data_IF_118580339952
#
_entry.id   IF_118580339952
#
_cell.length_a   1.000
_cell.length_b   1.000
_cell.length_c   1.000
_cell.angle_alpha   90.00
_cell.angle_beta   90.00
_cell.angle_gamma   90.00
#
_symmetry.space_group_name_H-M   'P 1'
#
loop_
_entity.id
_entity.type
_entity.pdbx_description
1 polymer ?
#
# COMPACT_ATOMS: atom_id res chain seq x y z
N UNK A 1 59.63 -78.34 11.52
CA UNK A 1 59.23 -78.10 9.82
C UNK A 1 58.21 -78.10 9.37
N UNK A 2 58.06 -76.71 8.49
CA UNK A 2 57.34 -76.72 7.88
C UNK A 2 56.74 -74.94 8.20
N UNK A 3 57.18 -73.99 7.06
CA UNK A 3 56.77 -72.81 6.87
C UNK A 3 55.52 -72.69 6.70
N UNK A 4 54.63 -71.64 7.09
CA UNK A 4 53.53 -71.14 6.71
C UNK A 4 53.60 -69.66 6.38
N UNK A 5 53.60 -69.09 4.91
CA UNK A 5 53.60 -67.68 4.57
C UNK A 5 52.45 -67.02 4.73
N UNK A 6 52.35 -65.95 5.75
CA UNK A 6 51.37 -65.61 5.48
C UNK A 6 51.11 -64.80 4.61
N UNK A 7 50.43 -64.49 4.09
CA UNK A 7 50.14 -62.58 2.82
C UNK A 7 49.32 -62.19 3.10
N UNK A 8 49.67 -60.81 3.17
CA UNK A 8 49.12 -59.38 3.77
C UNK A 8 48.22 -58.84 2.60
N UNK A 9 46.75 -59.03 2.68
CA UNK A 9 46.59 -58.33 1.77
C UNK A 9 45.82 -56.69 2.13
N UNK A 10 46.66 -55.77 1.45
CA UNK A 10 46.11 -54.21 1.47
C UNK A 10 44.87 -54.06 1.21
N UNK A 11 43.85 -53.60 1.99
CA UNK A 11 43.04 -53.09 1.55
C UNK A 11 42.91 -51.48 1.89
N UNK A 12 42.81 -51.17 0.99
CA UNK A 12 42.34 -49.70 0.62
C UNK A 12 40.75 -48.97 1.16
N UNK A 13 41.04 -49.02 1.96
CA UNK A 13 39.41 -48.15 2.29
C UNK A 13 39.56 -46.48 1.70
N UNK A 14 38.64 -46.75 1.01
CA UNK A 14 38.34 -45.16 0.96
C UNK A 14 37.23 -45.09 1.21
N UNK A 15 37.50 -43.95 2.34
CA UNK A 15 36.52 -42.89 2.96
C UNK A 15 35.89 -42.18 1.82
N UNK A 16 34.96 -42.04 1.27
CA UNK A 16 34.37 -41.03 1.32
C UNK A 16 33.61 -39.91 2.11
N UNK A 17 35.04 -38.67 1.82
CA UNK A 17 34.09 -37.83 3.39
C UNK A 17 32.53 -36.80 2.52
N UNK A 18 31.74 -37.51 3.02
CA UNK A 18 30.63 -36.34 2.70
C UNK A 18 30.88 -34.86 3.29
N UNK A 19 31.44 -33.80 2.47
CA UNK A 19 31.14 -32.68 2.88
C UNK A 19 29.62 -32.02 2.66
N UNK A 20 28.57 -32.75 3.63
CA UNK A 20 27.63 -31.96 3.59
C UNK A 20 27.64 -30.26 3.86
N UNK A 21 27.41 -29.83 3.24
CA UNK A 21 27.58 -27.96 2.36
C UNK A 21 25.67 -27.98 3.52
N UNK A 22 25.97 -27.53 4.62
CA UNK A 22 24.46 -26.72 5.61
C UNK A 22 24.89 -25.74 5.03
N UNK A 23 23.96 -25.25 3.90
CA UNK A 23 23.84 -23.90 3.89
C UNK A 23 22.80 -23.59 5.02
N UNK A 24 23.71 -22.72 6.44
CA UNK A 24 23.23 -21.96 7.43
C UNK A 24 22.10 -20.96 6.68
N UNK A 25 20.36 -21.57 6.44
CA UNK A 25 20.10 -20.48 5.60
C UNK A 25 19.85 -19.16 7.45
N UNK A 26 20.66 -18.00 7.56
CA UNK A 26 20.58 -17.24 8.32
C UNK A 26 19.14 -16.82 9.06
N UNK A 27 18.20 -17.09 9.54
CA UNK A 27 16.78 -16.94 10.35
C UNK A 27 17.08 -15.73 10.39
N UNK A 28 16.91 -14.63 9.63
CA UNK A 28 16.96 -13.42 10.51
C UNK A 28 15.97 -12.94 11.62
N UNK A 29 15.98 -12.70 12.97
CA UNK A 29 15.14 -12.82 13.75
C UNK A 29 14.02 -11.78 13.44
N UNK A 30 12.75 -12.14 12.75
CA UNK A 30 11.98 -11.33 12.78
C UNK A 30 11.23 -10.58 14.25
N UNK A 31 11.31 -9.04 14.38
CA UNK A 31 11.75 -7.89 15.48
C UNK A 31 10.30 -7.14 14.91
N UNK A 32 9.27 -7.10 16.22
CA UNK A 32 8.50 -5.66 15.83
C UNK A 32 8.66 -4.93 16.90
N UNK A 33 8.80 -3.82 16.62
CA UNK A 33 9.27 -2.80 17.56
C UNK A 33 8.27 -1.67 17.53
N UNK A 34 7.33 -1.52 18.60
CA UNK A 34 6.42 -0.03 18.71
C UNK A 34 7.25 0.98 18.50
N UNK A 35 6.75 1.73 17.66
CA UNK A 35 7.69 3.22 17.82
C UNK A 35 7.13 4.37 18.30
N UNK A 36 6.06 3.82 18.44
CA UNK A 36 5.12 5.11 19.35
C UNK A 36 3.62 4.57 19.53
N UNK A 37 3.35 4.95 20.85
CA UNK A 37 1.52 4.33 21.69
C UNK A 37 1.77 6.05 21.71
N UNK A 38 0.13 6.12 21.08
CA UNK A 38 -0.83 7.08 21.63
C UNK A 38 -1.35 7.34 22.76
N UNK A 39 -1.45 6.21 23.36
CA UNK A 39 -2.18 6.23 24.74
C UNK A 39 -0.65 6.58 25.89
N UNK A 40 0.65 6.09 25.90
CA UNK A 40 1.53 6.72 26.81
C UNK A 40 2.01 8.11 26.47
N UNK A 41 1.62 8.36 25.40
CA UNK A 41 2.12 9.91 24.79
C UNK A 41 0.63 10.73 25.40
N UNK A 42 -0.50 10.35 26.24
CA UNK A 42 -1.23 11.16 26.57
C UNK A 42 -2.48 11.89 25.33
N UNK A 43 -1.80 11.12 24.06
CA UNK A 43 -2.99 11.84 23.02
C UNK A 43 -4.32 10.42 22.87
N UNK A 44 -5.26 10.68 22.77
CA UNK A 44 -6.43 10.11 22.56
C UNK A 44 -6.68 9.90 21.34
N UNK A 45 -6.04 9.01 20.29
CA UNK A 45 -5.63 9.15 19.18
C UNK A 45 -5.30 7.90 18.72
N UNK A 46 -5.68 7.15 17.31
CA UNK A 46 -4.96 6.33 16.47
C UNK A 46 -4.66 6.71 15.27
N UNK A 47 -3.86 6.34 15.18
CA UNK A 47 -3.12 6.28 13.37
C UNK A 47 -3.69 5.14 12.57
N UNK A 48 -3.67 5.91 11.36
CA UNK A 48 -4.63 5.37 10.61
C UNK A 48 -3.77 4.62 9.36
N UNK A 49 -2.66 5.44 9.02
CA UNK A 49 -1.24 4.56 8.40
C UNK A 49 -0.60 5.56 7.97
N UNK A 50 0.83 5.47 7.64
CA UNK A 50 1.80 6.22 7.48
C UNK A 50 3.02 6.24 5.64
N UNK A 51 3.06 6.94 5.35
CA UNK A 51 3.83 7.27 4.98
C UNK A 51 5.43 7.87 4.61
N UNK A 52 6.42 7.65 3.60
CA UNK A 52 7.49 8.23 4.12
C UNK A 52 7.42 9.68 2.99
N UNK A 53 8.14 10.37 3.55
CA UNK A 53 8.47 12.03 2.95
C UNK A 53 9.72 12.06 2.72
N UNK A 54 10.28 13.28 1.93
CA UNK A 54 11.71 13.66 1.33
C UNK A 54 12.48 13.45 2.28
N UNK A 55 12.02 13.93 3.88
CA UNK A 55 12.86 14.16 4.97
C UNK A 55 13.19 13.02 5.76
N UNK A 56 12.85 11.79 5.08
CA UNK A 56 12.99 10.04 5.87
C UNK A 56 11.85 10.06 7.03
N UNK A 57 11.44 11.15 7.41
CA UNK A 57 10.15 11.22 8.14
C UNK A 57 9.13 10.41 7.81
N UNK A 58 8.19 9.84 8.75
CA UNK A 58 6.82 9.00 8.36
C UNK A 58 5.61 10.26 8.51
N UNK A 59 4.93 10.17 7.37
CA UNK A 59 3.73 11.38 7.55
C UNK A 59 2.62 10.00 7.78
N UNK A 60 1.31 10.72 8.73
CA UNK A 60 0.62 9.53 8.89
C UNK A 60 -0.64 10.66 9.04
N UNK A 61 -2.11 10.09 9.27
CA UNK A 61 -3.27 10.79 9.53
C UNK A 61 -3.75 9.94 11.03
N UNK A 62 -4.25 10.59 12.16
CA UNK A 62 -4.76 9.71 13.07
C UNK A 62 -6.20 10.94 13.66
N UNK A 63 -6.94 9.87 14.00
CA UNK A 63 -8.16 10.40 15.05
C UNK A 63 -7.45 11.50 15.84
N UNK A 64 -8.74 12.41 15.96
CA UNK A 64 -8.41 13.51 17.27
C UNK A 64 -7.72 14.86 16.69
N UNK A 65 -6.72 15.08 17.37
CA UNK A 65 -6.21 16.36 16.89
C UNK A 65 -6.73 17.92 17.77
N UNK A 66 -6.38 19.07 17.05
CA UNK A 66 -6.82 20.29 18.14
C UNK A 66 -8.48 20.33 18.14
N UNK A 67 -9.27 20.00 17.06
CA UNK A 67 -10.67 19.69 17.30
C UNK A 67 -11.71 18.56 17.00
N UNK A 68 -11.09 17.72 17.36
CA UNK A 68 -11.31 16.16 17.77
C UNK A 68 -12.21 15.43 16.34
N UNK A 69 -11.67 15.95 14.90
CA UNK A 69 -11.96 16.04 13.61
C UNK A 69 -10.54 15.28 12.58
N UNK A 70 -9.89 15.03 13.77
CA UNK A 70 -8.36 13.95 12.73
C UNK A 70 -7.38 15.14 12.30
N UNK A 71 -6.26 14.51 12.36
CA UNK A 71 -5.10 14.82 12.27
C UNK A 71 -4.10 14.90 11.36
N UNK A 72 -3.07 15.37 10.49
CA UNK A 72 -1.61 14.90 9.95
C UNK A 72 -0.63 15.15 10.82
N UNK A 73 0.28 14.19 10.80
CA UNK A 73 1.28 14.19 12.19
C UNK A 73 2.54 13.82 10.58
N UNK A 74 3.76 13.92 11.79
CA UNK A 74 5.11 14.25 10.99
C UNK A 74 5.38 13.22 11.98
N UNK A 75 6.08 12.48 12.19
CA UNK A 75 6.79 10.97 13.23
C UNK A 75 8.14 11.22 12.38
N UNK A 76 9.37 11.06 13.27
CA UNK A 76 10.78 10.50 13.21
C UNK A 76 10.78 9.30 13.16
N UNK A 77 11.64 8.28 12.56
CA UNK A 77 11.50 7.19 12.41
C UNK A 77 12.30 6.79 13.76
N UNK A 78 12.59 7.35 14.60
CA UNK A 78 12.98 6.98 16.21
C UNK A 78 11.93 7.17 16.74
N UNK A 79 10.61 7.78 16.70
CA UNK A 79 9.17 7.79 17.52
C UNK A 79 9.07 9.44 18.00
N UNK A 80 9.24 10.46 17.25
CA UNK A 80 8.78 11.69 17.32
C UNK A 80 8.18 12.14 16.30
N UNK A 81 6.83 12.13 17.28
CA UNK A 81 5.79 12.61 16.61
C UNK A 81 4.96 13.95 16.93
N UNK A 82 4.87 14.59 15.35
CA UNK A 82 4.29 16.13 15.76
C UNK A 82 3.21 16.32 14.98
N UNK A 83 2.36 17.07 15.01
CA UNK A 83 1.16 17.44 14.73
C UNK A 83 1.71 18.66 13.48
N UNK A 84 1.00 18.58 12.39
CA UNK A 84 1.51 19.41 11.27
C UNK A 84 0.39 20.08 10.67
N UNK A 85 -0.88 19.23 10.93
CA UNK A 85 -2.27 20.06 10.76
C UNK A 85 -3.35 19.59 11.50
N UNK A 86 -4.04 20.19 11.61
CA UNK A 86 -5.81 19.31 12.94
C UNK A 86 -6.75 20.02 11.81
N UNK A 87 -7.99 19.12 11.37
CA UNK A 87 -9.04 19.36 10.41
C UNK A 87 -9.79 20.09 11.40
N UNK A 88 -10.74 20.77 10.51
CA UNK A 88 -11.97 21.93 11.03
C UNK A 88 -11.10 22.84 11.90
N UNK A 89 -9.92 23.22 11.74
CA UNK A 89 -9.47 24.58 12.08
C UNK A 89 -10.14 26.05 11.38
N UNK A 90 -10.89 25.86 10.26
CA UNK A 90 -11.60 26.88 9.30
C UNK A 90 -12.89 27.04 9.88
N UNK A 91 -13.44 28.32 9.64
CA UNK A 91 -15.03 28.05 10.21
C UNK A 91 -15.70 27.05 9.66
N UNK A 92 -17.06 25.87 10.07
CA UNK A 92 -17.79 25.12 9.56
C UNK A 92 -17.06 24.24 8.69
N UNK A 93 -16.16 24.04 9.49
CA UNK A 93 -14.39 22.84 8.78
C UNK A 93 -14.95 22.84 7.09
N UNK A 94 -14.44 24.27 7.09
CA UNK A 94 -14.07 24.27 5.35
C UNK A 94 -12.89 24.23 4.85
N UNK A 95 -12.24 23.48 5.85
CA UNK A 95 -11.02 22.65 5.55
C UNK A 95 -11.55 21.06 5.47
N UNK A 96 -12.41 20.74 5.81
CA UNK A 96 -12.58 19.51 5.91
C UNK A 96 -12.65 18.84 7.08
N UNK A 97 -13.28 17.63 7.48
CA UNK A 97 -13.12 16.93 8.89
C UNK A 97 -12.87 15.31 7.90
N UNK A 98 -12.55 14.31 9.57
CA UNK A 98 -12.40 13.01 8.85
C UNK A 98 -11.08 12.58 9.01
N UNK A 99 -11.17 10.95 9.00
CA UNK A 99 -9.65 10.88 9.41
C UNK A 99 -8.75 9.86 8.38
N UNK A 100 -9.59 9.59 7.12
CA UNK A 100 -9.38 9.30 5.73
C UNK A 100 -9.86 10.10 5.05
N UNK A 101 -8.87 9.54 3.83
CA UNK A 101 -7.73 8.44 3.08
C UNK A 101 -6.76 9.19 3.46
N UNK A 102 -5.68 8.40 3.74
CA UNK A 102 -4.09 8.63 3.75
C UNK A 102 -3.82 9.81 2.77
N UNK A 103 -2.85 11.10 2.82
CA UNK A 103 -2.31 11.38 1.76
C UNK A 103 -0.81 10.98 1.80
N UNK A 104 -0.85 11.09 0.34
CA UNK A 104 0.37 10.84 -0.70
C UNK A 104 1.32 11.68 -1.12
N UNK A 105 2.38 11.75 -1.11
CA UNK A 105 3.89 12.17 -1.38
C UNK A 105 3.50 12.34 -2.83
N UNK A 106 3.12 14.00 -3.29
CA UNK A 106 2.84 14.64 -4.81
C UNK A 106 4.84 14.05 -5.06
N UNK A 107 4.61 14.42 -6.87
CA UNK A 107 6.07 14.64 -7.36
C UNK A 107 6.93 16.02 -6.79
N UNK A 108 5.80 17.00 -6.67
CA UNK A 108 6.35 18.61 -6.04
C UNK A 108 6.73 18.31 -4.58
N UNK A 109 7.12 16.97 -3.47
CA UNK A 109 7.28 16.78 -2.63
C UNK A 109 6.70 17.31 -1.32
N UNK A 110 5.39 17.70 -1.70
CA UNK A 110 4.23 18.46 -0.74
C UNK A 110 3.26 16.94 -0.93
N UNK A 111 2.59 16.91 0.14
CA UNK A 111 1.22 16.25 0.79
C UNK A 111 -0.22 16.58 0.31
N UNK A 112 -0.31 15.13 -0.40
CA UNK A 112 -1.79 15.43 -0.99
C UNK A 112 -3.09 14.74 -0.56
N UNK A 113 -3.77 14.96 0.01
CA UNK A 113 -5.32 14.03 0.94
C UNK A 113 -6.68 14.86 0.31
N UNK A 114 -7.10 13.78 0.77
CA UNK A 114 -9.01 13.75 1.23
C UNK A 114 -9.09 13.76 2.40
N UNK A 115 -10.59 14.97 2.94
CA UNK A 115 -10.73 14.56 3.80
C UNK A 115 -12.26 14.38 3.76
N UNK A 116 -12.95 13.17 4.05
CA UNK A 116 -13.97 12.30 3.37
C UNK A 116 -15.47 13.52 3.60
N UNK A 117 -15.65 14.31 5.20
CA UNK A 117 -16.56 15.26 5.46
C UNK A 117 -15.94 16.88 5.48
N UNK A 118 -16.73 17.44 5.90
CA UNK A 118 -16.41 18.79 5.81
C UNK A 118 -16.84 19.44 4.69
N UNK A 119 -15.96 20.56 4.55
CA UNK A 119 -15.87 21.17 3.10
C UNK A 119 -16.83 22.19 3.17
N UNK A 120 -18.06 22.14 3.07
CA UNK A 120 -19.49 22.41 2.81
C UNK A 120 -20.67 22.09 3.56
N UNK A 121 -21.50 22.84 3.75
CA UNK A 121 -22.87 22.74 4.75
C UNK A 121 -23.52 21.05 4.55
N UNK A 122 -22.99 20.60 3.64
CA UNK A 122 -23.46 18.83 3.10
C UNK A 122 -22.65 18.09 4.06
N UNK A 123 -21.34 18.60 4.24
CA UNK A 123 -20.41 17.50 4.68
C UNK A 123 -19.76 16.86 3.71
N UNK A 124 -19.69 16.97 2.68
CA UNK A 124 -19.33 16.55 1.21
C UNK A 124 -17.42 15.83 1.03
N UNK A 125 -17.01 16.51 1.81
CA UNK A 125 -15.51 16.67 1.81
C UNK A 125 -14.19 17.47 1.11
N UNK A 126 -13.64 17.46 1.14
CA UNK A 126 -12.39 18.55 0.54
C UNK A 126 -11.41 17.30 -0.31
N UNK A 127 -10.25 17.39 -1.02
CA UNK A 127 -9.06 17.72 -1.76
C UNK A 127 -8.55 18.88 -1.40
N UNK A 128 -7.25 18.47 -0.59
CA UNK A 128 -6.37 19.14 -0.08
C UNK A 128 -4.80 18.98 -0.81
N UNK A 129 -3.52 19.88 -0.64
CA UNK A 129 -2.49 20.12 -0.49
C UNK A 129 -1.66 20.70 0.70
N UNK A 130 -0.93 19.67 1.19
CA UNK A 130 -0.23 20.02 2.58
C UNK A 130 1.31 20.24 2.91
N UNK A 131 1.69 21.14 2.75
CA UNK A 131 3.35 21.26 2.45
C UNK A 131 3.74 20.75 3.84
N UNK A 132 5.17 20.35 3.78
CA UNK A 132 5.99 19.45 4.64
C UNK A 132 6.09 20.27 5.99
N UNK A 133 5.50 21.95 5.92
CA UNK A 133 6.01 22.64 7.08
C UNK A 133 4.50 23.06 7.67
N UNK A 134 3.37 22.01 7.22
CA UNK A 134 2.27 22.48 7.66
C UNK A 134 0.98 22.91 6.88
N UNK A 135 1.63 23.80 5.54
CA UNK A 135 0.67 25.40 5.23
C UNK A 135 -0.43 24.32 4.16
N UNK A 136 -1.41 24.11 4.77
CA UNK A 136 -2.78 23.87 4.26
C UNK A 136 -3.16 25.09 2.85
N UNK A 137 -3.70 24.15 1.52
CA UNK A 137 -4.32 24.61 0.99
C UNK A 137 -5.35 23.87 0.13
N UNK A 138 -6.69 24.59 0.31
CA UNK A 138 -8.00 23.40 -0.50
C UNK A 138 -8.04 23.76 -1.53
N UNK A 139 -7.84 22.31 -2.40
CA UNK A 139 -7.74 22.18 -4.00
C UNK A 139 -9.05 22.35 -4.43
N UNK A 140 -9.76 21.55 -4.34
CA UNK A 140 -11.43 21.27 -4.13
C UNK A 140 -12.46 20.76 -2.88
N UNK A 141 -13.56 21.11 -3.48
CA UNK A 141 -14.42 20.97 -2.46
C UNK A 141 -15.85 20.02 -3.01
N UNK A 142 -15.82 19.03 -2.55
CA UNK A 142 -16.76 17.76 -3.32
C UNK A 142 -18.53 18.57 -3.30
N UNK A 143 -19.38 17.75 -4.17
CA UNK A 143 -20.66 18.35 -4.22
C UNK A 143 -20.95 19.24 -4.77
N UNK A 144 -19.88 20.12 -5.16
CA UNK A 144 -20.12 20.94 -5.81
C UNK A 144 -20.74 21.52 -6.73
N UNK A 145 -21.15 20.18 -7.30
CA UNK A 145 -22.19 20.21 -9.10
C UNK A 145 -23.65 20.52 -8.15
N UNK A 146 -24.44 20.75 -8.98
CA UNK A 146 -25.78 20.32 -8.96
C UNK A 146 -25.84 18.68 -8.69
N UNK A 147 -27.20 18.85 -7.57
CA UNK A 147 -27.37 17.16 -7.25
C UNK A 147 -25.84 15.90 -7.07
N UNK A 148 -24.89 16.93 -6.43
CA UNK A 148 -23.49 16.08 -6.11
C UNK A 148 -23.22 15.03 -7.17
N UNK A 149 -23.59 15.49 -8.80
CA UNK A 149 -22.83 15.25 -9.29
C UNK A 149 -21.63 15.03 -10.09
N UNK A 150 -20.49 15.63 -9.65
CA UNK A 150 -18.94 15.45 -8.70
C UNK A 150 -18.58 14.29 -7.72
N UNK A 151 -19.39 13.98 -7.23
CA UNK A 151 -19.55 12.92 -6.31
C UNK A 151 -19.37 13.72 -4.34
N UNK A 152 -19.53 12.95 -3.93
CA UNK A 152 -19.70 13.00 -2.52
C UNK A 152 -18.63 12.00 -1.69
N UNK A 153 -18.04 12.25 -0.86
CA UNK A 153 -17.50 11.25 0.44
C UNK A 153 -16.36 10.89 -0.12
N UNK A 154 -15.25 11.60 -0.46
CA UNK A 154 -13.94 11.34 -1.68
C UNK A 154 -13.25 10.02 -0.44
N UNK A 155 -12.79 9.01 -1.11
CA UNK A 155 -11.77 8.01 -1.11
C UNK A 155 -10.53 8.07 -1.25
N UNK A 156 -10.22 6.60 -1.44
CA UNK A 156 -8.99 6.28 -1.79
C UNK A 156 -8.37 6.80 -3.16
N UNK A 157 -7.16 7.74 -3.63
CA UNK A 157 -6.60 8.19 -4.56
C UNK A 157 -5.38 8.05 -4.84
N UNK A 158 -4.79 8.41 -6.29
CA UNK A 158 -3.39 8.08 -6.80
C UNK A 158 -2.77 9.48 -7.46
N UNK A 159 -1.70 9.36 -7.66
CA UNK A 159 -1.36 10.77 -8.73
C UNK A 159 -0.74 9.96 -10.05
N UNK A 160 -1.39 10.06 -10.70
CA UNK A 160 -1.30 9.47 -12.47
C UNK A 160 -0.12 9.50 -12.88
N UNK A 161 0.53 8.56 -14.21
CA UNK A 161 2.10 9.06 -14.35
C UNK A 161 1.41 10.51 -15.76
N UNK A 162 0.32 11.13 -15.52
CA UNK A 162 0.42 12.62 -16.13
C UNK A 162 0.34 13.58 -15.31
N UNK A 163 0.70 13.47 -14.11
CA UNK A 163 0.58 13.84 -12.91
C UNK A 163 -0.59 14.96 -11.63
N UNK A 164 -1.66 14.48 -12.90
CA UNK A 164 -2.89 14.19 -12.25
C UNK A 164 -3.36 13.69 -10.92
N UNK A 165 -4.42 13.86 -10.21
CA UNK A 165 -4.98 12.84 -9.04
C UNK A 165 -6.13 12.40 -9.55
N UNK A 166 -5.97 10.57 -9.66
CA UNK A 166 -7.41 10.04 -9.61
C UNK A 166 -8.21 9.40 -8.91
N UNK A 167 -9.21 9.67 -8.49
CA UNK A 167 -9.56 8.80 -6.88
C UNK A 167 -11.20 8.80 -7.41
N UNK A 168 -11.71 8.13 -6.37
CA UNK A 168 -13.24 7.52 -6.43
C UNK A 168 -13.81 8.05 -5.22
N UNK A 169 -15.23 8.90 -5.22
CA UNK A 169 -16.29 9.03 -4.35
C UNK A 169 -17.18 7.68 -3.56
N UNK A 170 -17.73 7.86 -2.53
CA UNK A 170 -18.71 6.72 -2.17
C UNK A 170 -19.90 6.97 -2.65
N UNK A 171 -20.28 8.01 -2.73
CA UNK A 171 -21.95 8.29 -3.17
C UNK A 171 -21.73 9.99 -4.15
N UNK A 172 -22.90 10.39 -4.39
CA UNK A 172 -22.97 11.22 -5.59
C UNK A 172 -22.63 10.86 -7.15
N UNK A 173 -22.29 11.54 -8.27
CA UNK A 173 -22.21 10.49 -9.43
C UNK A 173 -23.88 11.05 -10.15
N UNK A 174 -23.55 10.95 -11.48
CA UNK A 174 -25.06 11.01 -12.16
C UNK A 174 -26.26 9.90 -11.44
N UNK A 175 -25.49 8.84 -10.99
CA UNK A 175 -26.16 7.78 -10.24
C UNK A 175 -26.74 7.54 -9.04
N UNK A 176 -25.97 8.49 -7.87
CA UNK A 176 -26.01 8.46 -6.68
C UNK A 176 -25.21 7.42 -6.11
N UNK A 177 -24.14 6.80 -6.78
CA UNK A 177 -23.48 5.44 -6.01
C UNK A 177 -21.57 5.64 -6.29
N UNK A 178 -21.72 7.14 -6.50
CA UNK A 178 -20.18 7.54 -6.56
C UNK A 178 -19.27 8.04 -7.92
N UNK A 179 -18.52 8.15 -7.78
CA UNK A 179 -17.85 8.37 -9.18
C UNK A 179 -15.76 8.06 -9.26
N UNK A 180 -15.78 7.95 -10.66
CA UNK A 180 -14.33 8.19 -10.46
C UNK A 180 -14.00 9.69 -10.93
N UNK A 181 -13.14 10.09 -10.40
CA UNK A 181 -12.92 11.94 -10.78
C UNK A 181 -11.20 11.71 -11.20
N UNK A 182 -10.83 12.89 -11.86
CA UNK A 182 -9.61 13.57 -12.42
C UNK A 182 -9.40 15.07 -11.50
N UNK A 183 -8.49 15.20 -10.94
CA UNK A 183 -8.42 16.58 -10.46
C UNK A 183 -6.89 16.94 -10.87
N UNK A 184 -6.25 17.84 -11.31
CA UNK A 184 -5.24 18.72 -11.47
C UNK A 184 -5.08 19.06 -10.22
N UNK A 185 -3.07 19.51 -10.16
CA UNK A 185 -2.75 20.20 -8.84
C UNK A 185 -2.95 21.25 -8.98
N UNK A 186 -3.94 22.22 -10.11
CA UNK A 186 -4.42 23.69 -9.84
C UNK A 186 -5.47 23.07 -9.66
N UNK A 187 -6.26 22.12 -9.17
CA UNK A 187 -7.99 22.40 -8.86
C UNK A 187 -8.80 22.17 -9.58
N UNK A 188 -8.34 22.04 -11.44
CA UNK A 188 -9.44 21.83 -12.34
C UNK A 188 -9.52 20.10 -12.36
N UNK A 189 -11.26 20.36 -12.20
CA UNK A 189 -11.77 18.73 -11.82
C UNK A 189 -12.78 18.31 -13.24
N UNK A 190 -12.54 17.11 -13.02
CA UNK A 190 -13.55 16.33 -14.04
C UNK A 190 -14.00 14.43 -13.73
N UNK A 191 -15.46 14.51 -13.91
CA UNK A 191 -15.56 13.08 -13.65
C UNK A 191 -15.61 12.16 -14.62
N UNK A 192 -14.87 11.00 -14.87
CA UNK A 192 -14.43 10.38 -15.46
C UNK A 192 -15.97 9.16 -15.91
N UNK A 193 -16.18 8.28 -14.76
CA UNK A 193 -16.71 7.51 -15.14
C UNK A 193 -18.05 7.57 -13.77
N UNK A 194 -19.46 7.51 -13.67
CA UNK A 194 -20.45 7.47 -12.89
C UNK A 194 -20.43 5.92 -12.15
N UNK A 195 -20.76 5.15 -11.36
CA UNK A 195 -20.63 4.15 -10.57
C UNK A 195 -22.43 3.88 -10.68
N UNK A 196 -22.54 2.68 -10.96
CA UNK A 196 -24.23 1.96 -11.10
C UNK A 196 -25.04 2.66 -12.59
N UNK A 197 -23.89 2.85 -13.67
CA UNK A 197 -24.13 3.31 -15.21
C UNK A 197 -24.78 1.96 -15.86
N UNK A 198 -24.50 0.57 -15.08
CA UNK A 198 -24.91 -0.67 -15.71
C UNK A 198 -26.41 -1.25 -15.03
N UNK A 199 -27.35 -2.29 -16.02
CA UNK A 199 -28.34 -2.42 -15.39
C UNK A 199 -28.23 -3.10 -14.08
N UNK A 200 -29.01 -2.88 -13.24
CA UNK A 200 -29.32 -3.35 -12.04
C UNK A 200 -28.38 -2.72 -11.02
N UNK A 201 -27.42 -2.11 -11.69
CA UNK A 201 -26.10 -1.37 -10.95
C UNK A 201 -25.11 -2.54 -10.27
N UNK A 202 -24.69 -3.50 -11.44
CA UNK A 202 -24.07 -4.08 -11.02
C UNK A 202 -21.93 -3.42 -10.81
N UNK A 203 -22.52 -2.76 -11.21
CA UNK A 203 -21.35 -1.41 -11.42
C UNK A 203 -20.83 -0.66 -10.29
N UNK A 204 -22.20 -0.80 -9.51
CA UNK A 204 -22.02 -0.16 -8.17
C UNK A 204 -20.97 -0.43 -7.05
N UNK A 205 -20.94 0.78 -6.09
CA UNK A 205 -19.41 0.79 -5.34
C UNK A 205 -18.41 0.88 -5.47
N UNK A 206 -17.70 1.44 -5.09
CA UNK A 206 -16.22 1.80 -5.23
C UNK A 206 -15.70 1.27 -4.05
N UNK A 207 -14.22 1.48 -4.55
CA UNK A 207 -12.95 1.27 -3.55
C UNK A 207 -11.57 2.13 -4.16
N UNK A 208 -10.59 1.72 -3.03
CA UNK A 208 -9.27 2.48 -3.82
C UNK A 208 -8.92 1.99 -5.28
N UNK A 209 -8.39 2.48 -6.09
CA UNK A 209 -8.10 2.30 -7.56
C UNK A 209 -6.65 2.42 -7.57
N UNK A 210 -5.47 1.55 -8.59
CA UNK A 210 -4.45 1.81 -8.98
C UNK A 210 -4.77 1.98 -10.14
N UNK A 211 -3.47 2.22 -10.95
CA UNK A 211 -3.23 2.90 -12.03
C UNK A 211 -2.19 1.56 -12.55
N UNK A 212 -2.82 0.62 -13.88
CA UNK A 212 -1.67 -0.34 -14.20
C UNK A 212 -0.60 0.06 -15.11
N UNK A 213 0.27 -1.11 -15.04
CA UNK A 213 1.52 -1.03 -15.90
C UNK A 213 1.13 -0.67 -17.49
N UNK A 214 0.09 -0.39 -18.02
CA UNK A 214 -1.32 -0.54 -19.25
C UNK A 214 -1.50 0.93 -19.45
N UNK A 215 -1.70 1.49 -18.27
CA UNK A 215 -1.55 3.48 -17.89
C UNK A 215 -3.28 3.05 -17.34
N UNK A 216 -3.92 2.20 -17.62
CA UNK A 216 -5.68 2.33 -17.22
C UNK A 216 -5.58 2.18 -15.93
N UNK A 217 -6.83 2.39 -15.05
CA UNK A 217 -7.19 2.26 -13.95
C UNK A 217 -7.93 0.91 -13.54
N UNK A 218 -7.75 0.51 -12.35
CA UNK A 218 -7.86 -0.50 -12.01
C UNK A 218 -8.54 -0.57 -10.55
N UNK A 219 -9.25 -1.14 -10.20
CA UNK A 219 -10.32 -1.03 -8.60
C UNK A 219 -10.81 -2.43 -8.58
N UNK A 220 -11.64 -2.32 -6.98
CA UNK A 220 -12.55 -3.49 -7.19
C UNK A 220 -13.70 -3.16 -6.60
N UNK A 221 -14.85 -3.43 -6.02
CA UNK A 221 -15.87 -3.41 -5.59
C UNK A 221 -16.89 -3.90 -4.97
N UNK A 222 -17.78 -3.37 -4.04
CA UNK A 222 -18.39 -4.64 -3.33
C UNK A 222 -19.32 -5.48 -3.52
N UNK A 223 -20.24 -4.70 -5.14
CA UNK A 223 -21.50 -5.56 -5.94
C UNK A 223 -20.93 -6.67 -6.84
N UNK A 224 -21.26 -6.55 -8.03
CA UNK A 224 -20.83 -6.95 -9.64
C UNK A 224 -21.95 -8.18 -9.09
N UNK A 225 -22.13 -8.85 -10.48
CA UNK A 225 -23.12 -9.71 -11.15
C UNK A 225 -23.07 -10.82 -9.87
N UNK A 226 -22.24 -11.30 -9.17
CA UNK A 226 -22.88 -11.96 -8.27
C UNK A 226 -22.67 -11.44 -7.02
N UNK A 227 -22.99 -10.80 -6.76
CA UNK A 227 -22.76 -9.84 -5.22
C UNK A 227 -22.01 -10.21 -4.71
N UNK A 228 -20.74 -10.92 -4.23
CA UNK A 228 -19.32 -11.12 -3.72
C UNK A 228 -18.00 -9.89 -4.08
N UNK A 229 -18.48 -9.06 -5.25
CA UNK A 229 -17.58 -7.74 -5.45
C UNK A 229 -17.32 -8.80 -6.81
N UNK A 230 -16.48 -7.37 -7.17
CA UNK A 230 -15.70 -7.35 -8.76
C UNK A 230 -14.34 -6.54 -8.82
N UNK A 231 -13.59 -7.06 -10.09
CA UNK A 231 -11.76 -6.43 -10.09
C UNK A 231 -13.06 -5.95 -11.65
N UNK A 232 -12.79 -4.28 -11.56
CA UNK A 232 -12.55 -3.33 -13.05
C UNK A 232 -11.60 -2.68 -13.53
N UNK A 233 -11.94 -2.23 -14.50
CA UNK A 233 -10.94 -1.32 -15.54
C UNK A 233 -11.94 -0.49 -16.15
N UNK A 234 -11.10 0.91 -15.72
CA UNK A 234 -11.84 1.96 -16.38
C UNK A 234 -10.64 2.80 -17.26
N UNK A 235 -11.23 3.20 -18.43
CA UNK A 235 -9.91 3.58 -19.54
C UNK A 235 -10.10 5.17 -19.01
N UNK A 236 -8.96 5.42 -19.56
CA UNK A 236 -8.99 7.45 -19.46
C UNK A 236 -10.04 7.99 -20.07
N UNK A 237 -10.72 7.28 -21.22
CA UNK A 237 -11.77 7.97 -22.30
C UNK A 237 -13.16 7.45 -21.59
N UNK A 238 -13.44 6.56 -19.64
CA UNK A 238 -13.95 6.52 -18.87
C UNK A 238 -14.92 5.43 -19.74
N UNK A 239 -14.59 4.54 -20.53
CA UNK A 239 -14.49 3.25 -20.85
C UNK A 239 -14.44 2.23 -20.03
N UNK A 240 -15.75 1.78 -19.03
CA UNK A 240 -15.65 0.37 -18.16
C UNK A 240 -15.69 -0.82 -18.66
N UNK A 241 -14.91 -1.83 -17.85
CA UNK A 241 -14.76 -3.10 -18.27
C UNK A 241 -14.76 -3.76 -16.75
N UNK A 242 -16.07 -4.75 -16.26
CA UNK A 242 -15.61 -5.72 -15.20
C UNK A 242 -15.29 -6.68 -16.12
N UNK A 243 -14.00 -6.95 -15.14
CA UNK A 243 -12.95 -8.75 -15.76
C UNK A 243 -12.89 -9.68 -15.07
N UNK A 244 -13.58 -9.44 -13.63
CA UNK A 244 -13.36 -10.54 -13.23
C UNK A 244 -14.46 -10.51 -11.98
N UNK A 245 -16.00 -11.36 -11.25
CA UNK A 245 -16.71 -11.69 -10.64
C UNK A 245 -16.22 -12.50 -9.63
N UNK A 246 -16.01 -12.00 -8.38
CA UNK A 246 -15.54 -12.43 -7.12
C UNK A 246 -17.19 -13.18 -6.58
N UNK A 247 -17.16 -14.57 -6.11
CA UNK A 247 -18.20 -15.42 -5.80
C UNK A 247 -19.12 -14.89 -4.05
N UNK A 248 -20.20 -14.93 -3.84
CA UNK A 248 -21.00 -14.88 -2.81
C UNK A 248 -20.64 -15.59 -1.66
N UNK A 249 -20.21 -14.77 -0.36
CA UNK A 249 -19.61 -15.73 0.59
C UNK A 249 -21.05 -17.01 1.17
N UNK A 250 -21.95 -16.51 0.76
CA UNK A 250 -23.32 -17.47 0.90
C UNK A 250 -23.06 -18.51 -0.05
N UNK A 251 -22.55 -18.66 -1.25
CA UNK A 251 -22.21 -19.99 -1.89
C UNK A 251 -21.09 -20.95 -1.50
N UNK A 252 -21.59 -22.22 -1.17
CA UNK A 252 -21.02 -23.23 -0.18
C UNK A 252 -19.74 -23.47 -1.38
N UNK A 253 -19.73 -22.96 -2.81
CA UNK A 253 -18.45 -23.48 -3.42
C UNK A 253 -17.93 -22.41 -3.77
N UNK A 254 -18.12 -20.82 -2.90
CA UNK A 254 -17.25 -20.23 -3.04
C UNK A 254 -15.83 -20.30 -2.63
N UNK A 255 -14.88 -20.71 -3.89
CA UNK A 255 -13.49 -20.45 -3.75
C UNK A 255 -13.08 -18.77 -3.84
N UNK A 256 -13.00 -18.74 -4.42
CA UNK A 256 -12.70 -17.20 -4.59
C UNK A 256 -12.79 -15.64 -3.84
N UNK A 257 -13.86 -16.35 -2.91
CA UNK A 257 -14.02 -15.39 -1.48
C UNK A 257 -14.89 -14.54 -2.21
N UNK A 258 -15.06 -13.18 -1.17
CA UNK A 258 -15.79 -12.36 -1.61
C UNK A 258 -15.65 -10.77 -0.89
N UNK A 259 -15.81 -9.59 -1.43
CA UNK A 259 -15.41 -8.88 -0.63
C UNK A 259 -14.10 -8.42 -0.71
N UNK A 260 -13.72 -8.05 -2.43
CA UNK A 260 -12.13 -8.23 -2.18
C UNK A 260 -11.68 -7.09 -1.81
N UNK A 261 -10.71 -6.54 -1.15
CA UNK A 261 -9.56 -5.19 -0.78
C UNK A 261 -9.27 -4.55 -2.68
N UNK A 262 -8.25 -3.53 -1.92
CA UNK A 262 -7.71 -2.64 -2.74
C UNK A 262 -6.61 -3.75 -3.13
N UNK A 263 -5.91 -3.35 -4.62
CA UNK A 263 -4.94 -4.14 -5.50
C UNK A 263 -4.06 -3.77 -5.30
N UNK A 264 -2.57 -4.67 -5.58
CA UNK A 264 -0.93 -4.39 -5.85
C UNK A 264 -0.86 -5.16 -6.76
N UNK A 265 -0.19 -4.77 -7.75
CA UNK A 265 0.13 -5.28 -9.02
C UNK A 265 1.71 -5.05 -9.54
N UNK A 266 2.13 -6.17 -9.70
CA UNK A 266 3.67 -6.41 -10.05
C UNK A 266 3.87 -6.11 -11.39
N UNK A 267 5.36 -6.12 -11.84
CA UNK A 267 5.26 -5.59 -12.45
C UNK A 267 5.60 -6.50 -14.29
N UNK A 268 5.13 -7.94 -13.98
CA UNK A 268 4.49 -8.66 -14.93
C UNK A 268 2.92 -8.62 -15.09
N UNK A 269 2.16 -7.75 -14.72
CA UNK A 269 0.58 -7.27 -14.69
C UNK A 269 -0.25 -8.18 -13.97
N UNK A 270 0.54 -8.70 -13.13
CA UNK A 270 -0.38 -9.62 -12.21
C UNK A 270 -1.07 -8.85 -10.99
N UNK A 271 -2.50 -9.00 -10.83
CA UNK A 271 -3.02 -8.28 -9.32
C UNK A 271 -2.99 -9.39 -8.34
N UNK A 272 -2.74 -8.40 -7.45
CA UNK A 272 -2.61 -9.12 -5.71
C UNK A 272 -3.61 -8.43 -5.01
N UNK A 273 -4.24 -9.54 -4.07
CA UNK A 273 -5.45 -8.59 -3.22
C UNK A 273 -5.55 -10.19 -2.35
N UNK A 274 -6.74 -9.23 -1.09
CA UNK A 274 -7.03 -10.05 -0.62
C UNK A 274 -8.95 -10.28 -0.63
N UNK A 275 -10.03 -11.03 -0.07
CA UNK A 275 -11.06 -10.96 -0.15
C UNK A 275 -11.09 -10.86 1.58
N UNK A 276 -12.45 -10.71 1.98
CA UNK A 276 -12.46 -10.49 3.84
C UNK A 276 -13.28 -12.00 3.95
N UNK A 277 -14.02 -12.40 2.97
CA UNK A 277 -14.90 -13.64 3.47
C UNK A 277 -15.03 -14.75 2.09
N UNK A 278 -15.36 -16.30 2.14
CA UNK A 278 -15.06 -17.01 1.41
C UNK A 278 -13.59 -17.89 1.31
N UNK A 279 -13.32 -17.97 0.37
CA UNK A 279 -12.00 -19.41 0.33
C UNK A 279 -12.65 -20.77 0.69
N UNK A 280 -11.51 -21.42 0.60
CA UNK A 280 -11.83 -22.96 0.89
C UNK A 280 -12.28 -23.45 2.22
N UNK A 281 -11.73 -22.20 3.38
CA UNK A 281 -11.88 -22.67 4.66
C UNK A 281 -12.76 -21.62 5.38
N UNK A 282 -13.41 -20.42 4.27
CA UNK A 282 -14.79 -19.63 4.88
C UNK A 282 -13.99 -18.22 5.35
N UNK A 283 -12.40 -18.05 5.58
CA UNK A 283 -11.85 -16.66 6.37
C UNK A 283 -11.42 -15.70 5.39
N UNK A 284 -11.37 -16.04 4.24
CA UNK A 284 -11.24 -15.02 3.22
C UNK A 284 -9.92 -15.61 2.93
N UNK A 285 -9.01 -14.82 1.40
CA UNK A 285 -8.36 -15.05 0.18
C UNK A 285 -6.91 -14.50 0.75
N UNK A 286 -5.69 -14.46 0.18
CA UNK A 286 -4.90 -13.80 -0.60
C UNK A 286 -4.78 -14.42 -1.76
N UNK A 287 -4.89 -14.10 -3.27
CA UNK A 287 -5.28 -13.98 -4.50
C UNK A 287 -4.06 -13.52 -5.38
N UNK A 288 -4.04 -13.96 -6.52
CA UNK A 288 -3.16 -13.20 -7.39
C UNK A 288 -4.36 -13.62 -8.66
N UNK A 289 -4.71 -12.51 -9.67
CA UNK A 289 -5.34 -12.40 -10.89
C UNK A 289 -4.26 -11.87 -12.12
N UNK A 290 -4.20 -12.62 -13.27
CA UNK A 290 -2.93 -12.51 -13.88
C UNK A 290 -3.41 -11.80 -14.95
N UNK A 291 -2.79 -11.41 -15.87
CA UNK A 291 -2.93 -10.27 -16.99
C UNK A 291 -4.39 -10.50 -17.98
N UNK A 292 -4.29 -12.09 -18.04
CA UNK A 292 -5.36 -12.61 -18.76
C UNK A 292 -6.92 -12.89 -17.49
N UNK A 293 -6.54 -12.02 -16.78
CA UNK A 293 -7.82 -12.48 -15.46
C UNK A 293 -8.42 -13.66 -15.19
N UNK A 294 -7.17 -14.65 -14.53
CA UNK A 294 -6.96 -16.12 -14.31
C UNK A 294 -6.50 -15.75 -12.79
N UNK A 295 -7.67 -15.90 -12.05
CA UNK A 295 -7.40 -16.13 -10.12
C UNK A 295 -6.77 -17.44 -9.82
N UNK A 296 -6.20 -16.95 -9.36
CA UNK A 296 -5.13 -18.20 -8.15
C UNK A 296 -5.46 -17.99 -7.39
N UNK A 297 -6.17 -18.89 -6.00
CA UNK A 297 -5.84 -18.63 -4.57
C UNK A 297 -4.77 -18.74 -4.08
N UNK A 298 -3.50 -17.96 -4.09
CA UNK A 298 -2.52 -17.79 -3.03
C UNK A 298 -2.56 -18.21 -1.55
N UNK A 299 -3.36 -18.23 -0.87
CA UNK A 299 -3.62 -18.83 0.72
C UNK A 299 -5.04 -18.53 1.03
N UNK A 300 -5.90 -19.30 1.85
CA UNK A 300 -6.92 -19.49 2.36
C UNK A 300 -7.33 -19.59 3.80
N UNK A 301 -7.85 -18.35 4.60
CA UNK A 301 -8.12 -18.21 6.00
C UNK A 301 -8.73 -19.12 6.43
N UNK A 302 -8.55 -19.34 7.62
CA UNK A 302 -10.06 -20.74 8.53
C UNK A 302 -10.60 -19.33 9.06
N UNK A 303 -12.08 -20.27 9.38
CA UNK A 303 -12.90 -19.26 10.26
C UNK A 303 -12.18 -19.55 12.01
N UNK A 304 -12.59 -18.74 12.69
CA UNK A 304 -12.30 -19.16 13.93
C UNK A 304 -10.91 -19.84 14.20
N UNK A 305 -10.15 -18.92 15.26
CA UNK A 305 -8.61 -19.66 15.78
C UNK A 305 -7.79 -19.27 14.61
N UNK A 306 -7.98 -18.89 13.47
CA UNK A 306 -6.25 -18.74 12.61
C UNK A 306 -7.39 -17.78 11.83
N UNK A 307 -6.26 -16.85 12.04
CA UNK A 307 -6.16 -15.88 11.18
C UNK A 307 -7.36 -15.40 10.18
N UNK A 308 -8.34 -14.55 10.32
CA UNK A 308 -9.07 -14.56 9.53
C UNK A 308 -9.38 -13.08 8.49
N UNK A 309 -10.76 -12.81 7.96
CA UNK A 309 -10.68 -11.22 7.40
C UNK A 309 -9.40 -10.79 7.26
N UNK A 310 -8.78 -11.28 6.13
CA UNK A 310 -7.73 -10.13 5.54
C UNK A 310 -8.45 -9.25 4.83
N UNK A 311 -8.95 -8.03 5.60
CA UNK A 311 -10.08 -7.03 4.68
C UNK A 311 -9.31 -5.88 4.32
N UNK A 312 -8.16 -5.54 4.59
CA UNK A 312 -7.27 -4.58 4.81
C UNK A 312 -6.84 -4.27 3.50
N UNK A 313 -6.41 -5.65 2.40
CA UNK A 313 -5.12 -5.30 1.47
C UNK A 313 -4.41 -5.93 2.06
N UNK A 314 -3.16 -5.85 1.05
CA UNK A 314 -1.96 -6.47 0.98
C UNK A 314 -0.74 -5.37 0.09
N UNK A 315 0.83 -5.33 1.09
CA UNK A 315 1.34 -4.72 0.56
C UNK A 315 2.77 -5.49 -0.60
N UNK A 316 3.09 -5.19 -1.75
CA UNK A 316 3.92 -6.07 -2.48
C UNK A 316 5.06 -5.30 -2.16
N UNK A 317 6.18 -6.03 -1.42
CA UNK A 317 7.60 -5.48 -1.17
C UNK A 317 8.29 -6.02 -1.82
N UNK A 318 9.46 -4.88 -1.82
CA UNK A 318 10.68 -5.63 -2.84
C UNK A 318 11.60 -6.65 -2.81
N UNK A 319 11.20 -7.42 -1.97
CA UNK A 319 11.72 -8.89 -2.10
C UNK A 319 10.65 -9.93 -2.74
N UNK A 320 9.64 -9.52 -3.13
CA UNK A 320 9.00 -9.86 -3.92
C UNK A 320 7.59 -10.80 -3.28
N UNK A 321 8.07 -10.79 -2.07
CA UNK A 321 6.58 -11.40 -1.13
C UNK A 321 5.35 -10.44 -1.01
N UNK A 322 4.17 -10.70 -1.24
CA UNK A 322 3.32 -10.16 0.00
C UNK A 322 3.12 -10.18 1.67
N UNK A 323 2.76 -8.86 2.21
CA UNK A 323 2.59 -8.02 3.08
C UNK A 323 1.48 -8.14 3.78
N UNK A 324 0.36 -8.29 4.91
CA UNK A 324 -0.71 -7.87 5.11
C UNK A 324 -1.35 -8.51 6.67
N UNK A 325 -2.20 -7.75 7.01
CA UNK A 325 -2.57 -7.99 8.15
C UNK A 325 -4.35 -8.97 7.94
N UNK A 326 -4.24 -9.91 9.35
CA UNK A 326 -5.84 -10.38 9.20
C UNK A 326 -6.46 -9.71 10.78
N UNK A 327 -7.84 -9.80 10.55
CA UNK A 327 -8.35 -9.64 12.00
C UNK A 327 -8.97 -10.79 12.46
N UNK A 328 -8.62 -11.02 14.10
CA UNK A 328 -9.28 -12.41 14.57
C UNK A 328 -10.79 -11.49 15.07
N UNK A 329 -11.97 -11.89 14.62
CA UNK A 329 -12.88 -11.02 15.33
C UNK A 329 -13.52 -11.98 16.69
N UNK A 330 -12.56 -11.76 17.83
CA UNK A 330 -13.37 -12.37 19.06
C UNK A 330 -12.24 -13.02 20.28
N UNK A 331 -11.21 -13.33 20.01
CA UNK A 331 -10.28 -13.52 20.94
C UNK A 331 -8.74 -13.17 21.13
N UNK A 332 -8.35 -13.26 20.21
CA UNK A 332 -6.61 -13.40 19.95
C UNK A 332 -5.97 -11.69 19.20
N UNK A 333 -6.79 -10.79 19.10
CA UNK A 333 -6.18 -9.75 18.27
C UNK A 333 -5.91 -9.91 16.48
N UNK A 334 -5.19 -9.20 16.13
CA UNK A 334 -5.02 -9.39 14.35
C UNK A 334 -3.33 -9.97 14.45
N UNK A 335 -3.29 -10.40 12.78
CA UNK A 335 -1.93 -11.17 13.00
C UNK A 335 -1.38 -10.20 11.14
N UNK A 336 -0.01 -9.96 11.62
CA UNK A 336 0.64 -9.72 10.33
C UNK A 336 1.70 -10.83 9.72
N UNK A 337 0.99 -10.91 8.49
CA UNK A 337 1.66 -12.26 8.14
C UNK A 337 2.39 -11.97 6.43
N UNK A 338 3.10 -12.96 5.79
CA UNK A 338 3.80 -13.03 4.78
C UNK A 338 3.02 -14.13 4.26
N UNK A 339 2.61 -13.84 2.96
CA UNK A 339 2.68 -14.84 1.86
C UNK A 339 3.36 -14.68 0.48
N UNK A 340 4.30 -15.34 0.04
CA UNK A 340 4.88 -15.58 -1.12
C UNK A 340 4.28 -15.87 -2.32
N UNK A 341 4.52 -15.31 -3.30
CA UNK A 341 4.22 -15.69 -4.65
C UNK A 341 3.72 -17.27 -4.61
N UNK A 342 4.15 -18.27 -4.73
CA UNK A 342 3.85 -19.30 -4.58
C UNK A 342 3.26 -19.79 -3.05
N UNK A 343 2.46 -19.29 -2.77
CA UNK A 343 1.16 -19.52 -1.96
C UNK A 343 1.79 -20.01 -0.56
N UNK A 344 3.03 -19.60 -0.43
CA UNK A 344 3.62 -19.96 1.11
C UNK A 344 3.14 -19.30 2.48
N UNK A 345 2.36 -19.12 3.30
CA UNK A 345 1.57 -18.37 4.45
C UNK A 345 2.99 -18.40 5.34
N UNK A 346 3.12 -17.57 6.11
CA UNK A 346 4.05 -17.29 7.29
C UNK A 346 3.48 -15.94 8.30
N UNK A 347 3.16 -16.30 9.22
CA UNK A 347 2.65 -16.03 10.31
C UNK A 347 3.91 -14.64 10.46
N UNK A 348 3.97 -13.56 11.18
CA UNK A 348 5.07 -12.83 11.33
C UNK A 348 4.61 -12.27 12.32
N UNK A 349 4.02 -12.09 12.84
CA UNK A 349 3.62 -11.76 14.66
C UNK A 349 1.84 -11.62 14.60
N UNK A 350 1.67 -12.15 16.07
CA UNK A 350 0.46 -12.16 16.44
C UNK A 350 -0.22 -11.14 17.72
N UNK A 351 -0.65 -10.27 17.35
CA UNK A 351 -1.06 -9.13 18.18
C UNK A 351 -1.96 -9.93 19.54
N UNK A 352 -2.09 -9.56 20.76
CA UNK A 352 -2.70 -9.91 21.57
C UNK A 352 -4.16 -9.33 21.85
N UNK A 353 -5.13 -9.56 22.23
CA UNK A 353 -6.45 -8.89 22.25
C UNK A 353 -6.06 -7.65 23.12
N UNK A 354 -7.01 -7.01 21.96
CA UNK A 354 -6.94 -5.29 22.51
C UNK A 354 -6.42 -4.95 21.24
N UNK A 355 -5.60 -5.37 19.98
CA UNK A 355 -4.52 -5.04 19.07
C UNK A 355 -5.17 -4.99 18.32
N UNK A 356 -6.07 -4.77 17.34
CA UNK A 356 -6.43 -4.75 16.16
C UNK A 356 -5.78 -3.74 15.19
N UNK A 357 -4.76 -5.33 13.58
CA UNK A 357 -4.34 -4.35 12.83
C UNK A 357 -5.20 -3.66 11.91
N UNK A 358 -4.59 -2.36 11.62
CA UNK A 358 -5.54 -1.57 10.86
C UNK A 358 -5.84 -1.53 9.66
N UNK A 359 -6.65 -1.04 9.12
CA UNK A 359 -7.40 -0.28 7.99
C UNK A 359 -6.56 -0.07 6.70
N UNK A 360 -5.25 -0.29 7.06
CA UNK A 360 -4.28 -0.29 5.60
C UNK A 360 -3.06 -1.62 5.94
N UNK A 361 -2.78 -1.73 4.88
CA UNK A 361 -1.50 -2.84 4.43
C UNK A 361 -0.27 -2.28 5.34
N UNK A 362 1.20 -2.77 5.69
CA UNK A 362 2.29 -2.33 6.18
C UNK A 362 2.41 -1.48 5.27
N UNK A 363 2.89 0.23 5.51
CA UNK A 363 4.10 0.08 4.46
C UNK A 363 5.91 0.37 4.33
N UNK A 364 6.14 -0.07 2.88
CA UNK A 364 7.47 -0.65 3.26
C UNK A 364 7.95 0.32 2.90
N UNK A 365 9.21 0.95 3.65
CA UNK A 365 9.74 2.09 3.73
C UNK A 365 10.99 2.18 3.26
N UNK A 366 11.92 3.42 2.41
CA UNK A 366 13.28 2.80 1.87
C UNK A 366 14.56 2.36 2.66
N UNK A 367 14.27 2.30 4.16
CA UNK A 367 15.09 1.70 5.09
C UNK A 367 15.01 0.10 5.11
N UNK A 368 14.17 -0.50 4.04
CA UNK A 368 13.72 -2.15 4.27
C UNK A 368 12.48 -2.11 5.14
N UNK A 369 12.17 -1.63 6.00
CA UNK A 369 11.32 -1.70 7.34
C UNK A 369 10.23 -1.76 6.77
N UNK A 370 9.11 -2.75 7.15
CA UNK A 370 7.57 -2.41 7.18
C UNK A 370 6.96 -1.75 8.09
N UNK A 371 6.58 -0.47 7.91
CA UNK A 371 5.57 0.31 9.09
C UNK A 371 4.39 0.17 9.25
N UNK A 372 3.66 -0.31 10.33
CA UNK A 372 2.03 -0.52 10.59
C UNK A 372 1.36 -0.05 11.23
N UNK A 373 0.12 0.15 11.43
CA UNK A 373 -0.23 0.95 12.77
C UNK A 373 -1.12 0.23 13.56
N UNK A 374 -2.13 0.06 14.73
CA UNK A 374 -2.73 -0.45 14.98
C UNK A 374 -4.04 0.22 16.16
N UNK A 375 -5.27 -0.38 15.83
CA UNK A 375 -6.34 0.44 16.36
C UNK A 375 -6.07 0.94 17.91
N UNK A 376 -5.83 -0.69 18.80
CA UNK A 376 -5.61 -0.47 20.21
C UNK A 376 -4.10 -0.69 20.33
N UNK A 377 -3.84 -0.30 21.77
CA UNK A 377 -2.59 -0.75 22.14
C UNK A 377 -2.50 -1.06 23.47
N UNK A 378 -1.17 -1.53 23.62
CA UNK A 378 -0.87 -2.42 24.81
C UNK A 378 -1.49 -2.20 25.95
N UNK A 379 -2.70 -2.85 26.41
CA UNK A 379 -3.00 -3.09 28.55
C UNK A 379 -3.93 -1.96 28.41
N UNK A 380 -4.96 -1.24 27.15
CA UNK A 380 -5.65 -0.53 27.43
C UNK A 380 -7.02 -0.68 26.58
N UNK A 381 -7.29 -1.15 25.29
CA UNK A 381 -8.16 -1.20 24.25
C UNK A 381 -8.50 0.26 24.02
N UNK A 382 -7.69 1.19 24.02
CA UNK A 382 -8.09 2.72 23.73
C UNK A 382 -7.33 3.45 22.86
N UNK A 383 -6.18 3.49 22.64
CA UNK A 383 -5.36 3.95 21.69
C UNK A 383 -4.67 3.25 20.83
N UNK A 384 -4.18 3.53 19.45
CA UNK A 384 -3.13 2.83 18.73
C UNK A 384 -2.46 2.76 18.77
N UNK A 385 -1.05 2.38 18.15
CA UNK A 385 0.54 2.45 18.11
C UNK A 385 0.29 2.30 17.12
N UNK A 386 1.84 2.77 16.84
CA UNK A 386 2.96 2.55 15.22
C UNK A 386 3.78 1.68 14.98
N UNK A 387 3.73 0.28 14.57
CA UNK A 387 5.20 -0.14 14.65
C UNK A 387 5.71 -0.77 13.67
N UNK A 388 7.25 -1.11 13.63
CA UNK A 388 7.82 -1.33 12.53
C UNK A 388 8.05 -2.92 12.56
N UNK A 389 8.37 -3.81 11.64
CA UNK A 389 8.83 -4.89 11.24
C UNK A 389 9.86 -4.70 10.63
N UNK A 390 11.35 -5.28 11.49
CA UNK A 390 12.50 -5.86 10.36
C UNK A 390 12.24 -7.03 10.63
N UNK A 391 12.52 -7.82 9.23
CA UNK A 391 12.19 -9.06 8.40
C UNK A 391 13.58 -9.31 7.80
N UNK A 392 14.10 -8.42 7.89
CA UNK A 392 15.77 -9.05 6.62
C UNK A 392 15.45 -8.43 4.69
N UNK A 393 14.31 -7.87 5.10
CA UNK A 393 14.18 -7.00 3.67
C UNK A 393 14.68 -6.49 3.60
N UNK A 394 15.68 -6.19 2.59
CA UNK A 394 16.63 -4.65 1.72
C UNK A 394 15.89 -3.60 2.05
N UNK A 395 16.89 -2.79 2.04
CA UNK A 395 16.71 -1.20 1.85
C UNK A 395 16.78 -0.83 -0.15
N UNK A 396 15.51 0.19 -0.09
CA UNK A 396 15.20 0.65 -1.68
C UNK A 396 15.51 1.52 -2.14
N UNK A 397 15.23 2.24 -2.85
CA UNK A 397 14.42 3.56 -3.49
C UNK A 397 13.34 3.61 -4.06
N UNK A 398 12.68 4.42 -3.65
CA UNK A 398 11.22 4.97 -4.06
C UNK A 398 11.21 6.52 -4.90
N UNK A 399 10.78 5.94 -6.11
CA UNK A 399 10.54 7.43 -7.08
C UNK A 399 9.22 7.95 -6.94
N UNK A 400 9.14 9.37 -7.37
CA UNK A 400 8.34 9.91 -6.99
C UNK A 400 8.23 11.11 -7.78
N UNK A 401 7.00 10.87 -8.97
CA UNK A 401 5.80 10.27 -9.36
C UNK A 401 6.74 8.73 -9.75
N UNK A 402 6.14 7.21 -9.93
CA UNK A 402 6.65 5.98 -10.25
C UNK A 402 6.63 5.66 -11.80
N UNK A 403 6.41 7.13 -12.00
CA UNK A 403 6.45 7.26 -14.02
C UNK A 403 6.24 8.56 -14.28
N UNK A 404 7.32 8.65 -15.80
CA UNK A 404 7.29 10.19 -16.37
C UNK A 404 8.28 9.88 -18.06
N UNK A 405 7.68 10.97 -18.06
CA UNK A 405 8.14 11.01 -19.93
C UNK A 405 9.45 12.02 -19.51
N UNK A 406 10.55 11.42 -21.14
CA UNK A 406 11.72 11.61 -20.65
C UNK A 406 12.27 13.58 -20.56
N UNK A 407 13.11 13.98 -19.44
CA UNK A 407 13.14 15.53 -19.25
C UNK A 407 12.27 15.56 -18.10
N UNK A 408 11.41 15.00 -17.68
CA UNK A 408 10.46 15.04 -16.34
C UNK A 408 11.40 14.98 -15.19
N UNK A 409 10.94 15.63 -14.32
CA UNK A 409 11.95 15.85 -12.84
C UNK A 409 10.91 14.67 -11.81
N UNK A 410 11.83 13.46 -11.82
CA UNK A 410 11.74 12.95 -10.24
C UNK A 410 12.24 13.05 -9.06
N UNK A 411 11.85 12.92 -8.31
CA UNK A 411 12.47 12.22 -6.79
C UNK A 411 12.74 11.20 -6.63
N UNK A 412 13.47 10.75 -6.23
CA UNK A 412 14.10 9.58 -5.83
C UNK A 412 14.22 9.69 -4.01
N UNK A 413 13.39 8.83 -3.19
CA UNK A 413 13.53 8.30 -1.90
C UNK A 413 14.48 7.58 -1.27
N UNK A 414 15.46 7.94 -0.98
CA UNK A 414 16.20 6.42 0.05
C UNK A 414 17.04 7.04 1.54
N UNK A 415 17.84 5.82 1.79
CA UNK A 415 18.62 6.38 2.93
C UNK A 415 19.90 5.86 2.66
N UNK A 416 20.83 6.79 3.50
CA UNK A 416 22.52 6.80 2.99
C UNK A 416 23.10 7.20 1.43
N UNK A 417 21.82 7.86 0.62
CA UNK A 417 22.39 8.75 -0.07
C UNK A 417 23.33 10.06 -0.84
N UNK A 418 23.50 10.37 0.66
CA UNK A 418 24.62 11.43 0.24
C UNK A 418 26.15 10.52 -0.01
N UNK A 419 27.08 10.93 -1.12
CA UNK A 419 27.99 10.07 -1.71
C UNK A 419 27.23 9.63 -2.63
N UNK A 420 26.32 9.38 -3.17
CA UNK A 420 25.70 8.60 -4.38
C UNK A 420 26.68 8.72 -5.87
N UNK A 421 27.15 7.97 -6.76
CA UNK A 421 28.02 8.04 -7.41
C UNK A 421 27.31 8.32 -8.94
N UNK A 422 26.56 7.41 -9.09
CA UNK A 422 25.56 7.14 -10.10
C UNK A 422 23.72 7.07 -9.92
N UNK A 423 23.19 7.41 -11.08
CA UNK A 423 21.67 7.22 -10.63
C UNK A 423 21.54 6.36 -12.29
N UNK A 424 20.33 5.63 -12.87
CA UNK A 424 20.39 5.12 -13.53
C UNK A 424 19.21 4.42 -13.76
N UNK A 425 18.63 4.72 -14.89
CA UNK A 425 17.23 4.32 -15.11
C UNK A 425 16.96 3.50 -16.47
N UNK A 426 16.47 2.16 -15.89
CA UNK A 426 16.78 0.86 -16.39
C UNK A 426 18.06 0.40 -17.25
N UNK A 427 19.16 1.17 -16.80
CA UNK A 427 20.76 0.65 -17.06
C UNK A 427 20.93 2.55 -17.82
N UNK A 428 20.65 2.84 -18.17
CA UNK A 428 20.72 4.70 -18.93
C UNK A 428 21.18 5.70 -17.54
N UNK A 429 22.39 6.20 -17.68
CA UNK A 429 22.92 7.39 -16.54
C UNK A 429 21.75 8.43 -16.87
N UNK A 430 21.54 8.59 -15.51
CA UNK A 430 20.74 10.05 -15.20
C UNK A 430 21.89 11.18 -14.63
N UNK A 431 21.69 12.51 -15.25
CA UNK A 431 22.34 13.68 -14.19
C UNK A 431 21.50 13.92 -12.96
N UNK A 432 21.77 13.83 -12.20
CA UNK A 432 21.24 14.32 -10.79
C UNK A 432 22.05 14.98 -9.90
N UNK A 433 20.78 15.60 -8.39
CA UNK A 433 21.12 16.27 -7.50
C UNK A 433 20.83 15.57 -6.37
N UNK A 434 22.01 15.18 -5.07
CA UNK A 434 21.77 14.31 -4.02
C UNK A 434 21.31 16.04 -3.27
N UNK A 435 19.81 16.12 -2.27
CA UNK A 435 19.57 17.17 -1.90
C UNK A 435 19.97 17.00 -0.59
N UNK A 436 19.59 15.44 0.03
CA UNK A 436 20.07 14.99 1.23
C UNK A 436 20.16 13.75 1.20
N UNK A 437 20.59 13.04 2.73
CA UNK A 437 20.64 11.98 2.80
C UNK A 437 19.70 10.59 2.76
N UNK A 438 18.20 11.42 2.75
CA UNK A 438 16.86 10.83 2.58
C UNK A 438 16.39 11.21 1.10
N UNK A 439 16.97 12.36 -0.03
CA UNK A 439 16.15 12.17 -1.57
C UNK A 439 17.20 12.54 -2.61
N UNK A 440 17.30 12.22 -3.50
CA UNK A 440 17.68 12.56 -4.81
C UNK A 440 16.80 13.16 -5.80
N UNK A 441 17.06 14.52 -6.45
CA UNK A 441 16.27 15.18 -7.32
C UNK A 441 17.47 14.50 -8.99
N UNK A 442 15.99 14.27 -10.02
CA UNK A 442 16.40 13.49 -11.26
C UNK A 442 15.77 14.10 -12.14
N UNK A 443 16.04 14.23 -13.32
CA UNK A 443 15.50 13.85 -14.76
C UNK A 443 15.55 12.49 -15.58
N UNK A 444 14.27 12.06 -15.60
CA UNK A 444 14.42 10.94 -16.61
C UNK A 444 15.83 11.43 -18.06
N UNK A 445 16.33 10.44 -17.93
CA UNK A 445 17.26 10.54 -18.92
C UNK A 445 16.91 10.63 -20.23
N UNK A 446 17.54 10.75 -21.35
CA UNK A 446 17.00 10.53 -22.81
C UNK A 446 17.93 8.90 -23.10
N UNK A 447 16.87 8.39 -23.83
CA UNK A 447 17.05 6.69 -23.98
C UNK A 447 16.15 5.76 -22.63
N UNK A 448 16.37 6.71 -22.04
CA UNK A 448 15.31 5.84 -20.70
C UNK A 448 14.10 4.70 -20.96
N UNK A 449 14.44 3.54 -20.75
CA UNK A 449 13.33 2.91 -20.79
C UNK A 449 12.62 2.18 -19.28
N UNK A 450 11.40 1.68 -19.67
CA UNK A 450 10.55 1.38 -18.45
C UNK A 450 11.58 0.19 -17.70
N UNK A 451 11.43 0.62 -16.31
CA UNK A 451 12.45 -0.55 -15.37
C UNK A 451 13.01 -0.39 -14.40
N UNK A 452 14.09 -0.75 -13.77
CA UNK A 452 14.25 -0.62 -12.18
C UNK A 452 15.30 0.86 -12.45
N UNK A 453 14.93 1.25 -11.48
CA UNK A 453 15.90 3.12 -11.39
C UNK A 453 16.69 2.22 -10.11
N UNK A 454 17.80 2.90 -10.14
CA UNK A 454 19.32 2.37 -9.27
C UNK A 454 19.71 3.33 -8.94
N UNK A 455 20.24 3.41 -7.64
CA UNK A 455 21.68 4.07 -7.30
C UNK A 455 22.41 3.74 -6.58
N UNK A 456 23.50 3.59 -6.95
CA UNK A 456 25.02 3.43 -6.53
C UNK A 456 25.45 4.09 -5.37
N UNK A 457 25.51 3.94 -3.73
CA UNK A 457 25.18 4.74 -2.54
C UNK A 457 26.39 4.05 -1.91
N UNK A 458 27.28 4.78 -1.39
CA UNK A 458 28.34 4.45 -0.59
C UNK A 458 28.48 2.84 -0.19
N UNK A 459 27.44 2.85 0.73
CA UNK A 459 26.75 1.35 1.24
C UNK A 459 26.29 0.03 0.35
N UNK A 460 26.02 0.58 -1.32
CA UNK A 460 25.54 -0.68 -2.34
C UNK A 460 24.97 0.12 -3.28
N UNK A 461 24.18 -0.59 -3.90
CA UNK A 461 23.10 -0.09 -4.79
C UNK A 461 21.64 -0.40 -4.69
N UNK A 462 21.10 0.21 -4.19
CA UNK A 462 19.57 0.30 -4.16
C UNK A 462 18.83 0.70 -5.04
N UNK A 463 17.65 -0.39 -5.48
CA UNK A 463 16.67 -0.28 -6.36
C UNK A 463 15.43 0.25 -6.30
N UNK A 464 15.12 0.56 -7.47
CA UNK A 464 13.13 0.63 -7.19
C UNK A 464 12.08 -0.02 -6.87
N UNK A 465 11.82 -0.34 -6.25
CA UNK A 465 10.02 -0.95 -6.32
C UNK A 465 8.84 -0.34 -5.94
N UNK A 466 8.04 -0.18 -6.89
CA UNK A 466 7.83 -0.55 -8.41
C UNK A 466 9.04 -0.18 -9.39
N UNK A 467 8.89 -0.55 -10.37
CA UNK A 467 9.50 0.11 -11.52
C UNK A 467 9.07 0.91 -11.86
N UNK A 468 9.97 1.90 -12.49
CA UNK A 468 9.73 3.28 -13.32
C UNK A 468 9.28 3.17 -14.15
N UNK A 469 7.85 3.94 -14.45
CA UNK A 469 7.39 3.43 -16.24
C UNK A 469 7.58 5.01 -16.94
N UNK A 470 8.05 4.87 -17.96
CA UNK A 470 8.77 5.63 -18.87
C UNK A 470 7.67 5.73 -19.91
N UNK A 471 6.67 7.29 -19.74
CA UNK A 471 6.10 7.28 -20.46
C UNK A 471 6.23 8.55 -21.94
N UNK A 472 5.40 8.44 -23.05
CA UNK A 472 5.64 9.24 -24.13
C UNK A 472 5.58 10.44 -24.38
#
# INVERSE_FOLDING_TARGET
>A
MKNSKSRFTLGFVLACAAITFSLAVCAHAQTVTFVYDFHASGQQSSALSVIQGTDGNLYGVAAGGAYNQGQIFQMTPTGELTTIYSFCSQPNCADGEGQEPMPILGSDGNLYGVATFGGNATGSGTFYKLTPAGQFTKLYTFCSAPGCADGQWPHGFIQGRDGNFYGTTESGGANNSGALYQLSPSGGFKVLYSFCSLPKCIDGGTSNIIQGIDGKFYGTAGKGTLGGGYLYQIARDGSFNMLYNFCLYTDVNCTSGSYPSPLVQDAKGNFFGTTAYGGVNGGGTVFEITPNYQFHMLHGFGVHNQASDPIFGITLANDGNLYGTSVDYGYDGGRLFEVTPKGVYTELYSFQCCYDPFWKPPFQATNGLLYGTTLYGPGTCCYGTIFSLENGISPLVETVPVAGKVGQSVLILGNGLTGSTSVTFNGVAAKFTVESDTYIKVAVPKGATTGIVSVATPSGTLNSNPQFVVTK
#
